data_IF_764931183734
#
_entry.id   IF_764931183734
#
_cell.length_a   1.000
_cell.length_b   1.000
_cell.length_c   1.000
_cell.angle_alpha   90.00
_cell.angle_beta   90.00
_cell.angle_gamma   90.00
#
_symmetry.space_group_name_H-M   'P 1'
#
loop_
_entity.id
_entity.type
_entity.pdbx_description
1 polymer ?
#
# COMPACT_ATOMS: atom_id res chain seq x y z
N UNK A 1 16.11 81.18 9.03
CA UNK A 1 15.69 79.98 10.59
C UNK A 1 14.24 79.44 10.43
N UNK A 2 14.45 78.24 9.44
CA UNK A 2 13.28 77.49 9.88
C UNK A 2 13.27 76.24 9.55
N UNK A 3 14.16 75.63 10.27
CA UNK A 3 14.17 74.01 9.97
C UNK A 3 13.25 72.88 9.96
N UNK A 4 12.17 72.43 9.18
CA UNK A 4 11.60 71.56 8.71
C UNK A 4 12.20 70.07 8.63
N UNK A 5 11.91 69.77 10.13
CA UNK A 5 12.23 68.02 9.98
C UNK A 5 11.66 67.49 9.56
N UNK A 6 11.64 66.34 8.65
CA UNK A 6 11.17 65.09 8.07
C UNK A 6 10.87 64.51 9.22
N UNK A 7 9.87 64.30 9.80
CA UNK A 7 9.72 63.10 10.78
C UNK A 7 9.09 61.56 9.59
N UNK A 8 9.81 60.66 9.38
CA UNK A 8 9.83 59.29 8.37
C UNK A 8 8.86 58.31 9.70
N UNK A 9 7.62 58.09 9.25
CA UNK A 9 7.24 57.23 10.43
C UNK A 9 7.93 55.67 10.03
N UNK A 10 8.42 54.72 11.24
CA UNK A 10 9.15 54.17 11.79
C UNK A 10 8.12 53.10 11.27
N UNK A 11 8.06 51.93 10.31
CA UNK A 11 7.31 50.80 9.75
C UNK A 11 7.90 49.78 11.16
N UNK A 12 7.45 50.28 12.26
CA UNK A 12 7.59 48.20 12.54
C UNK A 12 7.09 47.06 11.99
N UNK A 13 8.21 46.43 11.75
CA UNK A 13 8.39 45.70 10.77
C UNK A 13 7.47 44.17 11.51
N UNK A 14 6.58 44.25 11.71
CA UNK A 14 5.28 42.88 11.75
C UNK A 14 6.45 41.53 11.39
N UNK A 15 6.46 41.10 12.64
CA UNK A 15 7.24 39.61 12.69
C UNK A 15 5.97 38.66 12.21
N UNK A 16 6.38 38.13 11.38
CA UNK A 16 5.48 37.07 10.12
C UNK A 16 5.73 35.87 11.01
N UNK A 17 4.93 35.94 12.00
CA UNK A 17 4.52 34.65 13.03
C UNK A 17 4.58 33.59 11.58
N UNK A 18 5.17 32.14 11.41
CA UNK A 18 4.73 31.46 10.33
C UNK A 18 3.56 30.34 10.86
N UNK A 19 2.52 30.76 10.35
CA UNK A 19 1.08 30.10 10.71
C UNK A 19 1.89 28.92 10.67
N UNK A 20 1.40 27.91 11.79
CA UNK A 20 1.68 26.70 11.94
C UNK A 20 1.09 25.75 10.21
N UNK A 21 1.56 25.31 10.08
CA UNK A 21 1.21 24.23 8.67
C UNK A 21 -0.22 23.55 9.24
N UNK A 22 -1.32 24.10 8.72
CA UNK A 22 -2.85 23.41 8.81
C UNK A 22 -2.63 22.10 8.31
N UNK A 23 -2.54 21.43 8.88
CA UNK A 23 -2.49 19.80 8.61
C UNK A 23 -3.97 19.21 9.16
N UNK A 24 -4.78 18.33 8.29
CA UNK A 24 -5.78 17.70 8.49
C UNK A 24 -5.83 16.50 10.36
N UNK A 25 -5.01 16.04 10.22
CA UNK A 25 -4.31 15.01 11.19
C UNK A 25 -4.36 15.33 12.67
N UNK A 26 -4.65 14.64 13.11
CA UNK A 26 -4.52 14.92 15.19
C UNK A 26 -3.38 14.47 15.00
N UNK A 27 -2.41 15.09 16.37
CA UNK A 27 -1.25 14.85 16.54
C UNK A 27 -1.23 14.08 17.86
N UNK A 28 -0.97 12.95 18.29
CA UNK A 28 -0.93 12.44 19.44
C UNK A 28 0.30 12.10 20.03
N UNK A 29 0.38 12.38 21.39
CA UNK A 29 1.43 12.18 22.34
C UNK A 29 1.04 10.76 23.28
N UNK A 30 0.83 10.08 23.17
CA UNK A 30 0.09 8.75 23.51
C UNK A 30 -0.68 7.92 22.95
N UNK A 31 -0.67 6.49 22.92
CA UNK A 31 -1.50 5.86 21.73
C UNK A 31 -2.93 5.08 22.29
N UNK A 32 -4.10 5.22 22.33
CA UNK A 32 -5.24 5.05 22.39
C UNK A 32 -5.17 3.23 22.40
N UNK A 33 -6.12 2.56 23.26
CA UNK A 33 -6.32 1.74 23.20
C UNK A 33 -6.64 0.52 21.49
N UNK A 34 -6.01 -0.30 21.61
CA UNK A 34 -6.51 -0.59 20.02
C UNK A 34 -5.52 0.19 18.87
N UNK A 35 -4.67 0.84 19.16
CA UNK A 35 -3.59 1.29 18.43
C UNK A 35 -2.49 1.28 18.13
N UNK A 36 -1.93 1.14 16.67
CA UNK A 36 -0.70 1.33 16.92
C UNK A 36 0.03 2.43 15.95
N UNK A 37 1.13 2.81 15.85
CA UNK A 37 2.30 3.48 14.72
C UNK A 37 2.79 2.71 14.09
N UNK A 38 3.05 3.55 12.66
CA UNK A 38 3.54 3.11 11.19
C UNK A 38 4.22 4.08 10.96
N UNK A 39 5.44 3.74 10.78
CA UNK A 39 6.72 4.72 10.51
C UNK A 39 6.42 5.22 9.15
N UNK A 40 6.35 6.72 8.93
CA UNK A 40 6.72 6.77 7.19
C UNK A 40 8.24 7.28 6.70
N UNK A 41 8.47 6.39 5.49
CA UNK A 41 9.61 6.68 5.55
C UNK A 41 10.20 7.15 4.10
N UNK A 42 8.93 7.65 3.32
CA UNK A 42 8.45 8.87 2.10
C UNK A 42 7.75 9.52 2.00
N UNK A 43 7.97 10.76 1.14
CA UNK A 43 6.87 11.83 1.55
C UNK A 43 5.84 11.70 0.51
N UNK A 44 5.19 10.57 -0.08
CA UNK A 44 4.35 9.73 -0.68
C UNK A 44 2.67 10.76 0.38
N UNK A 45 2.99 10.91 1.40
CA UNK A 45 1.77 11.14 2.30
C UNK A 45 1.72 12.81 2.71
N UNK A 46 2.18 13.57 2.03
CA UNK A 46 2.60 15.00 2.42
C UNK A 46 1.37 15.67 2.02
N UNK A 47 0.84 16.46 2.34
CA UNK A 47 1.44 17.21 3.76
C UNK A 47 1.00 16.61 4.94
N UNK A 48 0.00 15.48 4.79
CA UNK A 48 -0.69 15.38 5.72
C UNK A 48 0.02 14.36 6.83
N UNK A 49 0.97 13.77 6.55
CA UNK A 49 1.93 12.45 6.86
C UNK A 49 3.31 13.07 6.40
N UNK A 50 4.30 13.38 7.17
CA UNK A 50 5.63 13.67 6.82
C UNK A 50 6.56 11.77 7.07
N UNK A 51 8.02 12.38 6.16
CA UNK A 51 8.62 11.34 6.49
C UNK A 51 9.20 11.60 7.79
N UNK A 52 9.57 10.66 7.90
CA UNK A 52 10.15 10.34 9.97
C UNK A 52 8.95 10.43 11.12
N UNK A 53 7.58 10.86 10.77
CA UNK A 53 6.79 11.20 11.29
C UNK A 53 6.10 9.48 11.62
N UNK A 54 5.10 9.49 12.46
CA UNK A 54 4.55 8.16 12.58
C UNK A 54 3.00 8.18 12.18
N UNK A 55 2.35 7.44 11.55
CA UNK A 55 1.13 7.27 11.19
C UNK A 55 0.64 6.82 12.74
N UNK A 56 -0.72 6.97 13.36
CA UNK A 56 -1.32 6.68 14.27
C UNK A 56 -3.15 5.46 13.92
N UNK A 57 -2.84 4.43 13.76
CA UNK A 57 -3.51 3.49 13.08
C UNK A 57 -4.55 2.90 13.92
N UNK A 58 -5.94 3.27 14.11
CA UNK A 58 -6.90 2.54 14.66
C UNK A 58 -7.03 0.57 13.72
N UNK A 59 -6.86 0.05 14.89
CA UNK A 59 -6.67 -1.29 14.33
C UNK A 59 -7.83 -1.93 14.25
N UNK A 60 -9.10 -1.77 15.21
CA UNK A 60 -10.32 -2.37 15.23
C UNK A 60 -11.26 -1.48 14.20
N UNK A 61 -11.23 -0.53 12.85
CA UNK A 61 -11.63 -0.34 11.92
C UNK A 61 -11.12 -0.19 10.57
N UNK A 62 -11.60 -0.94 9.70
CA UNK A 62 -11.59 -1.10 8.60
C UNK A 62 -12.71 -1.39 7.84
N UNK A 63 -13.73 -0.37 8.00
CA UNK A 63 -14.85 -0.12 7.33
C UNK A 63 -14.30 1.13 6.48
N UNK A 64 -14.68 0.81 5.09
CA UNK A 64 -14.16 1.49 3.53
C UNK A 64 -15.54 2.92 3.84
N UNK A 65 -14.54 3.99 4.06
CA UNK A 65 -15.06 5.34 3.70
C UNK A 65 -14.35 6.27 2.88
N UNK A 66 -15.11 7.10 2.16
CA UNK A 66 -14.76 8.19 0.46
C UNK A 66 -14.00 8.61 1.47
N UNK A 67 -12.72 8.70 1.22
CA UNK A 67 -11.43 10.19 1.49
C UNK A 67 -10.79 10.21 2.83
N UNK A 68 -11.01 9.20 3.34
CA UNK A 68 -10.40 8.78 4.53
C UNK A 68 -9.07 7.55 4.17
N UNK A 69 -8.19 7.78 5.18
CA UNK A 69 -6.86 7.32 5.15
C UNK A 69 -6.63 6.17 5.74
N UNK A 70 -6.27 4.46 5.31
CA UNK A 70 -5.97 3.52 5.94
C UNK A 70 -4.80 3.17 5.85
N UNK A 71 -4.17 2.21 6.05
CA UNK A 71 -3.24 1.47 6.20
C UNK A 71 -2.83 0.34 5.68
N UNK A 72 -2.94 -0.42 4.44
CA UNK A 72 -3.25 -1.31 3.24
C UNK A 72 -1.87 -2.08 3.04
N UNK A 73 -2.26 -3.74 3.20
CA UNK A 73 -1.29 -4.71 2.92
C UNK A 73 -1.18 -5.12 1.92
N UNK A 74 -0.70 -5.16 0.68
CA UNK A 74 -0.64 -5.32 -0.52
C UNK A 74 -0.19 -6.94 -0.58
N UNK A 75 -0.75 -7.75 -1.26
CA UNK A 75 -0.28 -9.36 -1.77
C UNK A 75 1.39 -9.54 -2.57
N UNK A 76 1.60 -8.68 -3.03
CA UNK A 76 2.48 -9.05 -4.32
C UNK A 76 3.64 -8.54 -3.34
N UNK A 77 4.13 -9.60 -3.23
CA UNK A 77 5.74 -9.61 -3.63
C UNK A 77 6.90 -9.20 -2.29
N UNK A 78 6.34 -7.60 -1.67
CA UNK A 78 7.15 -7.27 -0.80
C UNK A 78 6.92 -6.68 0.04
N UNK A 79 5.53 -7.24 0.70
CA UNK A 79 4.54 -7.07 1.83
C UNK A 79 4.33 -5.80 2.38
N UNK A 80 5.08 -4.87 1.67
CA UNK A 80 5.22 -3.88 1.78
C UNK A 80 3.65 -2.96 2.31
N UNK A 81 3.41 -2.39 3.52
CA UNK A 81 2.37 -1.75 4.06
C UNK A 81 2.67 -0.02 3.79
N UNK A 82 1.68 0.26 2.96
CA UNK A 82 1.52 1.55 2.66
C UNK A 82 -0.01 2.06 3.18
N UNK A 83 0.72 3.77 3.43
CA UNK A 83 -0.71 4.15 3.25
C UNK A 83 -1.38 5.04 2.33
N UNK A 84 -3.31 4.53 1.89
CA UNK A 84 -3.34 4.88 1.13
C UNK A 84 -4.91 5.27 1.47
N UNK A 85 -5.41 6.34 0.54
CA UNK A 85 -6.78 7.01 0.64
C UNK A 85 -7.40 6.41 -0.48
N UNK A 86 -8.22 5.64 0.38
CA UNK A 86 -9.58 5.25 -0.27
C UNK A 86 -10.94 5.78 -0.77
N UNK A 87 -10.87 5.76 -2.29
CA UNK A 87 -12.05 6.75 -2.89
C UNK A 87 -13.12 5.67 -2.97
N UNK A 88 -14.48 6.05 -3.54
CA UNK A 88 -15.64 5.66 -4.34
C UNK A 88 -16.07 6.11 -5.56
N UNK A 89 -16.64 4.84 -6.32
CA UNK A 89 -16.97 5.33 -7.60
C UNK A 89 -18.23 4.85 -8.19
N UNK A 90 -19.00 5.04 -9.17
CA UNK A 90 -20.42 3.82 -9.41
C UNK A 90 -19.56 3.63 -10.68
N UNK A 91 -18.66 2.59 -10.94
CA UNK A 91 -18.40 1.86 -12.35
C UNK A 91 -19.12 0.71 -12.52
N UNK A 92 -18.70 0.04 -14.28
CA UNK A 92 -19.43 -1.07 -14.47
C UNK A 92 -17.97 -1.96 -14.51
N UNK A 93 -17.68 -3.06 -13.83
CA UNK A 93 -16.53 -3.67 -13.47
C UNK A 93 -16.80 -5.25 -14.11
N UNK A 94 -17.98 -5.41 -14.97
CA UNK A 94 -18.23 -6.74 -15.47
C UNK A 94 -18.73 -6.32 -16.55
N UNK A 95 -18.57 -7.30 -17.79
CA UNK A 95 -19.19 -6.94 -19.20
C UNK A 95 -20.90 -6.51 -19.00
N UNK A 96 -20.79 -5.65 -20.60
CA UNK A 96 -22.33 -5.44 -20.28
C UNK A 96 -23.45 -6.54 -20.67
N UNK A 97 -24.80 -6.69 -20.37
CA UNK A 97 -25.85 -5.94 -19.61
C UNK A 97 -25.40 -5.33 -18.06
N UNK A 98 -24.30 -5.74 -17.53
CA UNK A 98 -24.37 -5.91 -16.14
C UNK A 98 -24.47 -4.17 -15.48
N UNK A 99 -24.97 -3.86 -14.83
CA UNK A 99 -24.87 -2.43 -13.78
C UNK A 99 -24.30 -1.51 -13.34
N UNK A 100 -24.00 -0.58 -13.12
CA UNK A 100 -22.56 0.19 -12.37
C UNK A 100 -23.08 -0.55 -10.80
N UNK A 101 -21.84 -0.62 -10.35
CA UNK A 101 -22.06 -0.72 -8.88
C UNK A 101 -21.18 0.32 -8.47
N UNK A 102 -21.55 0.61 -6.78
CA UNK A 102 -20.12 1.15 -5.72
C UNK A 102 -18.83 0.41 -5.79
N UNK A 103 -18.00 0.97 -6.16
CA UNK A 103 -16.48 0.44 -6.12
C UNK A 103 -15.35 1.02 -5.47
N UNK A 104 -14.43 0.77 -4.78
CA UNK A 104 -13.27 1.43 -3.90
C UNK A 104 -12.05 1.11 -5.10
N UNK A 105 -11.27 2.59 -4.77
CA UNK A 105 -9.84 2.77 -5.16
C UNK A 105 -8.57 3.17 -4.25
N UNK A 106 -7.69 2.30 -4.14
CA UNK A 106 -6.34 2.76 -2.61
C UNK A 106 -6.17 3.68 -3.77
N UNK A 107 -5.76 4.87 -3.79
CA UNK A 107 -5.10 6.23 -4.09
C UNK A 107 -3.99 6.54 -3.16
N UNK A 108 -2.68 6.57 -3.63
CA UNK A 108 -2.21 7.70 -3.26
C UNK A 108 -2.11 9.25 -3.22
N UNK A 109 -1.68 9.13 -1.83
CA UNK A 109 -1.84 10.73 -0.96
C UNK A 109 -1.73 12.05 -2.03
N UNK A 110 -0.29 11.83 -2.57
CA UNK A 110 0.58 12.98 -3.34
C UNK A 110 -0.48 12.52 -4.89
N UNK A 111 -1.06 11.68 -5.27
CA UNK A 111 -1.48 11.42 -6.29
C UNK A 111 -0.63 10.91 -7.63
N UNK A 112 -1.15 11.29 -9.01
CA UNK A 112 -0.32 11.16 -10.18
C UNK A 112 0.74 12.10 -10.31
N UNK A 113 1.93 11.62 -10.38
CA UNK A 113 3.27 12.70 -10.80
C UNK A 113 4.11 12.08 -11.23
N UNK A 114 4.69 12.55 -12.42
CA UNK A 114 5.72 11.66 -13.18
C UNK A 114 7.12 11.02 -12.15
N UNK A 115 7.55 10.26 -12.78
CA UNK A 115 8.92 10.06 -12.16
C UNK A 115 10.16 10.93 -13.01
N UNK A 116 11.13 11.37 -12.12
CA UNK A 116 11.55 12.27 -12.64
C UNK A 116 12.72 11.68 -13.09
N UNK A 117 13.32 10.47 -12.49
CA UNK A 117 13.82 9.66 -13.39
C UNK A 117 13.75 8.57 -14.24
N UNK A 118 13.04 7.95 -15.76
CA UNK A 118 12.67 7.15 -16.38
C UNK A 118 13.92 6.10 -15.75
N UNK A 119 13.44 4.95 -15.72
CA UNK A 119 14.37 3.70 -15.51
C UNK A 119 14.60 3.57 -16.82
N UNK A 120 16.37 3.23 -17.17
CA UNK A 120 17.12 2.85 -18.16
C UNK A 120 16.40 1.91 -19.14
N UNK A 121 16.16 2.05 -20.13
CA UNK A 121 14.97 0.97 -21.36
C UNK A 121 13.63 1.77 -21.26
N UNK A 122 12.96 2.78 -20.55
CA UNK A 122 12.04 2.49 -21.09
C UNK A 122 11.45 3.64 -22.10
N UNK A 123 12.68 4.07 -23.32
CA UNK A 123 12.61 4.49 -24.74
C UNK A 123 11.80 5.99 -24.58
N UNK A 124 12.12 6.43 -23.52
CA UNK A 124 11.19 7.68 -23.69
C UNK A 124 9.62 7.58 -23.62
N UNK A 125 9.06 6.53 -23.43
CA UNK A 125 7.89 7.10 -22.50
C UNK A 125 7.64 7.49 -20.95
N UNK A 126 6.93 8.65 -20.47
CA UNK A 126 7.05 9.10 -19.45
C UNK A 126 6.25 8.27 -18.62
N UNK A 127 7.14 7.68 -17.31
CA UNK A 127 6.62 6.90 -16.46
C UNK A 127 5.82 7.89 -15.38
N UNK A 128 4.82 7.25 -14.59
CA UNK A 128 4.00 8.15 -13.49
C UNK A 128 4.05 7.04 -12.27
N UNK A 129 3.98 7.62 -11.01
CA UNK A 129 3.85 7.24 -10.04
C UNK A 129 2.14 7.91 -9.07
N UNK A 130 1.69 7.32 -8.31
CA UNK A 130 0.42 7.61 -7.87
C UNK A 130 -1.10 6.74 -8.49
N UNK A 131 -0.54 5.84 -9.32
CA UNK A 131 -1.78 5.17 -10.08
C UNK A 131 -2.92 4.92 -8.88
N UNK A 132 -3.99 4.77 -9.12
CA UNK A 132 -5.38 4.05 -8.43
C UNK A 132 -5.13 2.23 -8.48
N UNK A 133 -4.91 2.15 -7.60
CA UNK A 133 -4.96 0.17 -7.01
C UNK A 133 -6.67 -0.01 -7.41
N UNK A 134 -7.29 -0.95 -7.72
CA UNK A 134 -8.59 -1.35 -7.86
C UNK A 134 -9.34 -1.60 -9.00
N UNK A 135 -10.89 -1.66 -9.55
CA UNK A 135 -11.47 -1.16 -8.40
C UNK A 135 -11.76 -2.57 -7.38
N UNK A 136 -11.83 -2.53 -6.39
CA UNK A 136 -12.24 -2.99 -5.58
C UNK A 136 -14.20 -3.00 -5.03
N UNK A 137 -14.42 -4.25 -4.60
CA UNK A 137 -15.79 -4.09 -3.53
C UNK A 137 -15.40 -4.37 -2.41
N UNK A 138 -16.07 -4.07 -1.70
CA UNK A 138 -16.00 -3.32 -0.05
C UNK A 138 -14.88 -4.62 0.50
N UNK A 139 -15.94 -5.32 0.88
CA UNK A 139 -15.81 -6.73 1.74
C UNK A 139 -14.22 -7.43 0.87
N UNK A 140 -14.03 -6.99 -0.15
CA UNK A 140 -12.60 -7.41 -0.89
C UNK A 140 -11.41 -6.78 -0.06
N UNK A 141 -11.94 -5.32 -0.44
CA UNK A 141 -10.88 -3.94 -0.19
C UNK A 141 -10.60 -4.19 1.74
N UNK A 142 -11.88 -4.47 2.25
CA UNK A 142 -11.69 -4.14 3.75
C UNK A 142 -11.01 -5.52 4.46
N UNK A 143 -10.74 -6.62 3.20
CA UNK A 143 -10.13 -7.78 4.01
C UNK A 143 -7.85 -7.22 3.81
N UNK A 144 -8.11 -6.03 3.16
CA UNK A 144 -6.77 -5.96 3.05
C UNK A 144 -5.91 -4.86 3.81
N UNK A 145 -7.08 -4.08 4.30
CA UNK A 145 -6.71 -2.91 5.42
C UNK A 145 -6.33 -3.27 6.72
N UNK A 146 -5.61 -3.17 6.88
CA UNK A 146 -5.08 -3.44 8.63
C UNK A 146 -6.29 -2.50 9.42
N UNK A 147 -5.48 -0.74 9.41
CA UNK A 147 -6.84 0.11 9.83
C UNK A 147 -6.72 1.07 9.53
N UNK A 148 -7.62 2.12 10.19
CA UNK A 148 -7.98 3.99 9.40
C UNK A 148 -6.57 4.33 10.30
N UNK A 149 -6.33 5.13 9.74
CA UNK A 149 -5.65 6.33 10.09
C UNK A 149 -6.16 7.43 10.49
N UNK A 150 -5.80 7.75 11.92
CA UNK A 150 -7.10 8.60 12.65
C UNK A 150 -5.76 9.94 13.11
N UNK A 151 -5.05 9.83 12.84
CA UNK A 151 -3.63 10.86 13.42
C UNK A 151 -2.16 10.75 12.84
N UNK A 152 -1.33 11.31 13.57
CA UNK A 152 -0.25 11.00 13.42
C UNK A 152 0.77 11.39 14.97
N UNK A 153 2.37 11.26 15.32
CA UNK A 153 2.91 11.45 16.37
C UNK A 153 4.71 12.02 15.28
N UNK A 154 4.92 12.82 15.89
CA UNK A 154 6.44 12.61 15.70
C UNK A 154 7.31 12.08 16.18
N UNK A 155 6.84 11.31 17.44
CA UNK A 155 7.51 10.11 17.74
C UNK A 155 7.06 8.85 17.86
N UNK A 156 8.59 8.12 18.09
CA UNK A 156 7.60 6.60 18.69
C UNK A 156 7.00 6.33 19.62
N UNK A 157 5.83 5.79 19.88
CA UNK A 157 4.82 5.76 20.65
C UNK A 157 4.55 4.25 21.17
N UNK A 158 5.82 3.34 21.31
CA UNK A 158 6.37 2.03 21.55
C UNK A 158 5.34 1.14 21.04
N UNK A 159 4.46 0.81 20.04
CA UNK A 159 3.83 -0.23 19.76
C UNK A 159 4.00 0.53 17.96
N UNK A 160 4.94 -0.19 17.53
CA UNK A 160 5.50 0.61 15.64
C UNK A 160 4.90 -1.22 14.99
N UNK A 161 4.34 -1.09 14.14
CA UNK A 161 4.67 -1.78 13.17
C UNK A 161 5.29 -1.72 12.16
N UNK A 162 6.25 -2.69 12.23
CA UNK A 162 7.32 -2.30 11.30
C UNK A 162 6.80 -2.10 9.92
N UNK A 163 7.37 -1.29 9.06
CA UNK A 163 6.77 -1.87 7.13
C UNK A 163 7.41 -3.27 7.09
N UNK A 164 8.09 -3.68 7.29
CA UNK A 164 9.10 -4.71 6.39
C UNK A 164 8.09 -6.08 7.67
N UNK A 165 7.33 -5.85 8.75
CA UNK A 165 6.88 -6.92 9.78
C UNK A 165 6.29 -7.59 8.72
N UNK A 166 6.12 -9.02 8.59
CA UNK A 166 5.02 -9.92 7.95
C UNK A 166 3.30 -9.81 8.87
N UNK A 167 2.44 -10.59 8.22
CA UNK A 167 0.94 -10.50 8.78
C UNK A 167 1.35 -10.81 10.48
N UNK A 168 0.92 -10.69 10.95
CA UNK A 168 0.96 -11.11 12.56
C UNK A 168 1.14 -11.93 13.13
N UNK A 169 0.81 -12.93 12.09
CA UNK A 169 1.14 -14.76 12.15
C UNK A 169 1.75 -15.64 11.63
N UNK A 170 2.70 -14.88 11.29
CA UNK A 170 3.87 -14.96 10.39
C UNK A 170 4.60 -16.66 10.19
N UNK A 171 4.51 -16.92 11.95
CA UNK A 171 5.01 -18.78 11.55
C UNK A 171 3.98 -19.72 11.46
N UNK A 172 2.83 -19.12 11.71
CA UNK A 172 1.17 -20.28 11.19
C UNK A 172 1.21 -19.56 9.67
N UNK A 173 2.11 -18.72 8.66
CA UNK A 173 1.25 -18.66 7.36
C UNK A 173 2.45 -19.57 6.80
N UNK A 174 3.82 -19.44 7.44
CA UNK A 174 4.96 -20.22 7.18
C UNK A 174 5.21 -21.44 6.99
N UNK A 175 4.00 -21.80 8.35
CA UNK A 175 3.65 -23.58 8.68
C UNK A 175 2.45 -23.95 7.78
N UNK A 176 1.33 -22.79 7.04
CA UNK A 176 0.59 -23.40 6.08
C UNK A 176 1.37 -23.26 4.86
N UNK A 177 1.64 -22.95 4.55
CA UNK A 177 2.07 -22.78 2.84
C UNK A 177 3.02 -23.49 2.48
N UNK A 178 2.51 -24.06 1.80
CA UNK A 178 3.01 -25.70 0.87
C UNK A 178 3.46 -25.30 -0.43
N UNK A 179 4.88 -25.07 -0.56
CA UNK A 179 5.29 -24.93 -1.94
C UNK A 179 4.71 -25.65 -2.89
N UNK A 180 4.90 -27.03 -3.14
CA UNK A 180 4.65 -27.87 -3.77
C UNK A 180 2.80 -27.97 -3.96
N UNK A 181 1.88 -27.42 -3.09
CA UNK A 181 0.58 -27.57 -3.26
C UNK A 181 0.57 -26.45 -4.27
N UNK A 182 1.08 -25.06 -4.21
CA UNK A 182 1.26 -24.10 -4.71
C UNK A 182 1.54 -24.35 -6.26
N UNK A 183 2.88 -25.00 -6.90
CA UNK A 183 3.55 -25.38 -8.04
C UNK A 183 1.98 -26.35 -9.03
N UNK A 184 1.61 -27.27 -8.20
CA UNK A 184 0.61 -28.19 -8.75
C UNK A 184 -0.42 -27.76 -9.32
N UNK A 185 -1.01 -26.67 -7.87
CA UNK A 185 -2.19 -25.61 -8.10
C UNK A 185 -2.17 -24.89 -9.46
N UNK A 186 -1.24 -24.34 -9.65
CA UNK A 186 -0.82 -23.33 -10.82
C UNK A 186 -0.29 -24.36 -12.47
N UNK A 187 0.20 -25.64 -12.02
CA UNK A 187 0.38 -26.33 -13.05
C UNK A 187 -0.69 -26.31 -14.05
N UNK A 188 -1.50 -27.11 -13.35
CA UNK A 188 -2.80 -27.64 -13.29
C UNK A 188 -4.12 -26.24 -13.99
N UNK A 189 -3.88 -25.60 -13.22
CA UNK A 189 -4.55 -24.26 -13.99
C UNK A 189 -4.19 -23.67 -15.63
N UNK A 190 -3.07 -24.31 -16.01
CA UNK A 190 -2.29 -24.02 -17.18
C UNK A 190 -1.26 -22.83 -17.08
N UNK A 191 -0.68 -22.48 -15.80
CA UNK A 191 0.52 -21.66 -15.51
C UNK A 191 1.89 -22.17 -15.69
N UNK A 192 2.48 -21.30 -16.10
CA UNK A 192 4.21 -21.69 -16.41
C UNK A 192 4.65 -20.53 -15.10
N UNK A 193 5.58 -21.66 -14.25
CA UNK A 193 6.87 -21.10 -13.73
C UNK A 193 7.54 -20.93 -14.17
N UNK A 194 8.44 -19.31 -14.20
CA UNK A 194 9.78 -19.45 -14.22
C UNK A 194 10.36 -19.23 -12.99
N UNK A 195 11.37 -19.36 -12.52
CA UNK A 195 12.18 -19.85 -11.88
C UNK A 195 13.98 -19.19 -12.08
N UNK A 196 14.67 -17.42 -11.64
CA UNK A 196 15.85 -17.72 -12.26
C UNK A 196 16.41 -17.30 -10.74
N UNK A 197 17.82 -17.53 -11.04
CA UNK A 197 18.77 -17.11 -9.35
C UNK A 197 18.11 -16.08 -8.19
N UNK A 198 17.70 -15.30 -8.98
CA UNK A 198 17.21 -14.07 -8.17
C UNK A 198 15.58 -13.24 -8.57
N UNK A 199 15.09 -14.39 -9.45
CA UNK A 199 13.60 -13.76 -9.98
C UNK A 199 12.90 -15.05 -9.96
N UNK A 200 11.35 -14.64 -9.90
CA UNK A 200 10.25 -15.26 -10.04
C UNK A 200 9.57 -14.85 -10.59
N UNK A 201 8.73 -14.77 -11.50
CA UNK A 201 7.41 -15.02 -11.85
C UNK A 201 6.27 -15.89 -12.55
N UNK A 202 5.33 -15.59 -12.94
CA UNK A 202 4.02 -16.33 -13.41
C UNK A 202 3.74 -16.09 -14.77
N UNK A 203 3.59 -17.05 -15.45
CA UNK A 203 3.13 -16.73 -16.81
C UNK A 203 1.38 -17.37 -16.85
N UNK A 204 0.67 -16.63 -17.07
CA UNK A 204 -0.42 -17.06 -17.13
C UNK A 204 -0.71 -17.50 -18.22
N UNK A 205 -2.00 -18.44 -18.11
CA UNK A 205 -2.10 -19.40 -19.18
C UNK A 205 -2.83 -18.95 -20.15
N UNK A 206 -3.23 -19.20 -21.56
CA UNK A 206 -3.09 -19.15 -22.89
C UNK A 206 -4.77 -18.98 -22.74
N UNK A 207 -5.55 -19.02 -21.81
CA UNK A 207 -6.92 -19.53 -21.66
C UNK A 207 -7.17 -18.69 -20.41
N UNK A 208 -8.61 -18.45 -20.88
CA UNK A 208 -9.49 -18.13 -19.59
C UNK A 208 -9.62 -19.21 -18.43
N UNK A 209 -9.39 -19.02 -16.98
CA UNK A 209 -9.90 -19.62 -15.94
C UNK A 209 -11.16 -20.06 -15.54
N UNK A 210 -11.71 -21.10 -15.32
CA UNK A 210 -12.76 -21.20 -14.81
C UNK A 210 -12.97 -20.78 -13.24
N UNK A 211 -14.51 -20.95 -12.76
CA UNK A 211 -13.99 -19.94 -11.54
C UNK A 211 -13.81 -20.95 -10.41
N UNK A 212 -13.76 -22.05 -10.74
CA UNK A 212 -13.08 -22.98 -9.57
C UNK A 212 -11.88 -22.81 -9.66
N UNK A 213 -11.18 -22.76 -11.00
CA UNK A 213 -9.33 -22.46 -10.86
C UNK A 213 -9.46 -21.28 -10.64
N UNK A 214 -9.82 -20.33 -10.22
CA UNK A 214 -9.85 -18.64 -10.13
C UNK A 214 -9.43 -18.91 -8.41
N UNK A 215 -10.66 -19.23 -8.30
CA UNK A 215 -10.72 -19.44 -6.81
C UNK A 215 -9.56 -20.37 -6.18
N UNK A 216 -9.56 -21.51 -6.74
CA UNK A 216 -8.08 -22.35 -5.99
C UNK A 216 -6.57 -21.77 -6.59
N UNK A 217 -6.45 -20.51 -7.54
CA UNK A 217 -5.50 -20.32 -7.58
C UNK A 217 -4.98 -19.14 -6.42
N UNK A 218 -6.41 -18.15 -6.49
CA UNK A 218 -6.53 -17.54 -5.37
C UNK A 218 -6.07 -17.75 -4.35
N UNK A 219 -6.93 -19.17 -3.89
CA UNK A 219 -6.47 -19.47 -2.44
C UNK A 219 -5.09 -20.01 -2.14
N UNK A 220 -4.50 -20.79 -3.14
CA UNK A 220 -3.03 -21.44 -2.79
C UNK A 220 -1.87 -19.77 -2.85
N UNK A 221 -2.32 -18.74 -4.05
CA UNK A 221 -1.87 -17.03 -3.59
C UNK A 221 -1.53 -16.61 -2.31
N UNK A 222 -2.87 -16.61 -1.62
CA UNK A 222 -3.04 -15.98 -0.10
C UNK A 222 -2.43 -17.02 0.28
N UNK A 223 -2.04 -17.83 0.41
CA UNK A 223 -1.28 -18.99 1.32
C UNK A 223 0.25 -18.23 0.96
N UNK A 224 0.62 -18.13 -0.26
CA UNK A 224 1.75 -17.39 -0.17
C UNK A 224 2.32 -16.40 0.05
N UNK A 225 1.28 -15.14 -0.04
CA UNK A 225 1.57 -13.97 0.59
C UNK A 225 1.64 -13.82 1.74
N UNK A 226 1.25 -14.86 2.57
CA UNK A 226 0.91 -14.74 4.46
C UNK A 226 2.43 -15.55 4.70
N UNK A 227 3.78 -16.09 3.83
CA UNK A 227 4.42 -16.91 3.94
C UNK A 227 5.70 -15.87 3.61
N UNK A 228 6.02 -15.08 4.70
CA UNK A 228 7.70 -15.06 5.00
C UNK A 228 8.43 -16.02 4.15
N UNK A 229 8.45 -16.99 4.27
CA UNK A 229 9.69 -17.84 3.49
C UNK A 229 8.83 -18.55 2.40
N UNK A 230 7.87 -17.95 1.89
CA UNK A 230 6.95 -18.62 0.77
C UNK A 230 7.87 -18.61 -0.36
N UNK A 231 8.59 -17.68 -0.93
CA UNK A 231 9.91 -17.37 -2.07
C UNK A 231 10.81 -18.30 -1.82
N UNK A 232 11.55 -18.46 -1.15
CA UNK A 232 12.43 -19.44 -0.45
C UNK A 232 12.07 -20.79 -0.66
N UNK A 233 11.23 -21.16 -0.27
CA UNK A 233 10.32 -22.74 -0.34
C UNK A 233 10.06 -22.87 -1.24
N UNK A 234 9.38 -22.16 -2.36
CA UNK A 234 9.19 -22.02 -4.01
C UNK A 234 10.27 -22.35 -4.50
N UNK A 235 11.11 -21.71 -4.47
CA UNK A 235 12.81 -21.88 -5.07
C UNK A 235 13.26 -23.10 -4.64
N UNK A 236 13.63 -23.88 -3.36
CA UNK A 236 13.83 -25.25 -2.77
C UNK A 236 13.02 -25.89 -3.87
N UNK A 237 11.73 -25.36 -3.68
CA UNK A 237 10.52 -26.90 -4.43
C UNK A 237 10.46 -26.91 -5.81
N UNK A 238 10.88 -25.83 -6.26
CA UNK A 238 11.48 -25.60 -8.14
C UNK A 238 12.43 -26.25 -8.36
N UNK A 239 13.64 -26.29 -7.66
CA UNK A 239 14.94 -27.04 -7.70
C UNK A 239 14.73 -28.66 -7.51
N UNK A 240 14.08 -28.48 -5.79
CA UNK A 240 14.05 -30.37 -5.80
C UNK A 240 12.78 -31.00 -7.19
N UNK A 241 12.18 -30.37 -7.80
CA UNK A 241 11.18 -30.45 -9.02
C UNK A 241 12.01 -30.61 -10.52
N UNK A 242 13.54 -30.27 -10.48
CA UNK A 242 14.15 -29.67 -11.75
C UNK A 242 13.43 -28.84 -12.37
N UNK A 243 12.89 -27.84 -11.96
CA UNK A 243 12.07 -26.43 -12.78
C UNK A 243 12.63 -25.54 -12.67
N UNK A 244 14.40 -25.22 -12.18
CA UNK A 244 14.93 -24.50 -12.44
C UNK A 244 15.65 -24.52 -13.56
N UNK A 245 15.77 -23.54 -14.56
CA UNK A 245 16.63 -23.53 -15.88
C UNK A 245 18.35 -23.36 -15.44
#
# INVERSE_FOLDING_TARGET
MNSSENSTPNRSRAIRTVAEPLRALTEFTTLPHGHMTFRIEEDGSEPHLKEGEYAVIDMTDRSVQNGELFLIQYQSGNRARRIVQVKSTMTQITPPPSPKRLVWWCCSLRGFRPLHIPPAGSGGIPEYTGLSDGPYLAEGLEKKLLGRVVGYSTRSLSKALSQAAGYEDEDIGNAQFDAGEYIDVLTRCGYRLVVERDYYWEHLPDRALTKEEDAAVTEVRWKYCRASKALQLLKDECERRGLVA
#
